data_IF_109699277288
#
_entry.id   IF_109699277288
#
_cell.length_a   1.000
_cell.length_b   1.000
_cell.length_c   1.000
_cell.angle_alpha   90.00
_cell.angle_beta   90.00
_cell.angle_gamma   90.00
#
_symmetry.space_group_name_H-M   'P 1'
#
loop_
_entity.id
_entity.type
_entity.pdbx_description
1 polymer ?
#
# COMPACT_ATOMS: atom_id res chain seq x y z
N UNK A 1 -17.71 8.27 -3.83
CA UNK A 1 -16.58 8.14 -1.97
C UNK A 1 -16.50 6.99 -2.04
N UNK A 2 -17.38 5.74 -2.20
CA UNK A 2 -17.19 4.44 -1.55
C UNK A 2 -16.57 3.52 -2.74
N UNK A 3 -16.16 3.67 -3.87
CA UNK A 3 -15.27 2.94 -4.49
C UNK A 3 -13.72 3.19 -4.11
N UNK A 4 -13.79 4.54 -3.82
CA UNK A 4 -12.09 4.54 -3.54
C UNK A 4 -11.32 3.96 -2.17
N UNK A 5 -12.37 3.94 -0.99
CA UNK A 5 -12.56 3.93 -0.17
C UNK A 5 -12.06 2.17 -0.19
N UNK A 6 -13.21 1.28 -1.00
CA UNK A 6 -12.68 0.15 -1.08
C UNK A 6 -11.50 -0.35 -2.24
N UNK A 7 -11.25 0.84 -3.06
CA UNK A 7 -9.98 0.63 -3.43
C UNK A 7 -8.41 0.89 -2.72
N UNK A 8 -8.97 1.41 -1.69
CA UNK A 8 -7.99 1.73 -0.54
C UNK A 8 -7.69 0.87 0.33
N UNK A 9 -8.60 0.24 0.95
CA UNK A 9 -8.39 -0.90 2.00
C UNK A 9 -7.77 -1.87 0.51
N UNK A 10 -8.24 -2.53 -0.25
CA UNK A 10 -7.76 -3.59 -1.21
C UNK A 10 -6.62 -3.46 -1.51
N UNK A 11 -6.09 -2.50 -2.07
CA UNK A 11 -4.42 -1.85 -2.06
C UNK A 11 -3.91 -2.44 -0.71
N UNK A 12 -4.02 -2.14 0.60
CA UNK A 12 -3.55 -2.24 1.94
C UNK A 12 -3.34 -3.91 1.64
N UNK A 13 -4.67 -4.42 1.49
CA UNK A 13 -4.44 -5.90 1.79
C UNK A 13 -3.40 -6.50 0.95
N UNK A 14 -3.39 -5.77 -0.45
CA UNK A 14 -2.39 -6.66 -1.25
C UNK A 14 -0.88 -6.28 -1.54
N UNK A 15 -0.52 -5.18 -0.65
CA UNK A 15 0.66 -4.83 -0.10
C UNK A 15 1.38 -6.03 1.19
N UNK A 16 0.70 -5.82 1.97
CA UNK A 16 0.24 -6.94 3.12
C UNK A 16 0.51 -8.20 3.09
N UNK A 17 0.23 -8.84 1.80
CA UNK A 17 0.09 -10.11 1.26
C UNK A 17 1.73 -10.07 0.23
N UNK A 18 2.05 -8.99 -0.25
CA UNK A 18 3.16 -9.32 -0.45
C UNK A 18 4.11 -8.94 0.33
N UNK A 19 3.82 -8.56 1.19
CA UNK A 19 5.00 -8.40 2.80
C UNK A 19 5.12 -10.07 3.31
N UNK A 20 4.36 -10.41 3.99
CA UNK A 20 4.28 -11.67 4.48
C UNK A 20 4.94 -12.63 3.40
N UNK A 21 4.52 -12.58 2.17
CA UNK A 21 5.04 -13.98 1.45
C UNK A 21 6.67 -14.23 1.25
N UNK A 22 7.17 -12.50 1.38
CA UNK A 22 8.60 -12.13 1.59
C UNK A 22 9.64 -12.30 2.59
N UNK A 23 8.23 -11.65 3.41
CA UNK A 23 8.93 -12.54 4.89
C UNK A 23 9.39 -13.87 5.00
N UNK A 24 8.36 -14.77 4.53
CA UNK A 24 8.28 -16.44 4.83
C UNK A 24 9.44 -16.65 3.72
N UNK A 25 9.21 -15.92 2.79
CA UNK A 25 10.86 -16.27 1.90
C UNK A 25 12.26 -16.07 2.36
N UNK A 26 12.31 -14.88 2.97
CA UNK A 26 13.42 -14.78 3.78
C UNK A 26 13.69 -15.60 5.17
N UNK A 27 12.74 -16.16 5.77
CA UNK A 27 12.68 -16.89 6.91
C UNK A 27 13.37 -18.32 6.24
N UNK A 28 12.86 -19.00 5.30
CA UNK A 28 13.31 -20.18 4.62
C UNK A 28 14.08 -20.38 4.37
N UNK A 29 14.89 -19.01 3.22
CA UNK A 29 16.51 -18.62 2.82
C UNK A 29 17.65 -18.85 4.22
N UNK A 30 17.07 -18.19 4.89
CA UNK A 30 17.90 -17.63 6.30
C UNK A 30 17.76 -19.34 7.37
N UNK A 31 16.68 -20.28 7.36
CA UNK A 31 16.79 -21.70 7.72
C UNK A 31 17.40 -22.88 6.88
N UNK A 32 17.83 -22.07 5.46
CA UNK A 32 18.63 -23.29 4.68
C UNK A 32 19.68 -23.13 4.89
N UNK A 33 20.35 -21.73 5.15
CA UNK A 33 21.74 -21.12 5.68
C UNK A 33 22.28 -22.01 6.72
N UNK A 34 21.29 -22.22 7.66
CA UNK A 34 21.74 -22.64 9.01
C UNK A 34 21.14 -24.03 9.06
N UNK A 35 21.39 -24.69 7.98
CA UNK A 35 21.19 -25.81 7.97
C UNK A 35 20.05 -26.70 8.34
N UNK A 36 18.94 -25.57 8.85
CA UNK A 36 17.44 -26.04 9.74
C UNK A 36 16.59 -26.80 8.58
N UNK A 37 15.87 -27.53 8.91
CA UNK A 37 14.52 -28.16 8.07
C UNK A 37 13.88 -26.86 6.97
N UNK A 38 13.70 -26.64 5.61
CA UNK A 38 13.26 -25.90 4.70
C UNK A 38 12.26 -26.53 4.27
N UNK A 39 10.97 -25.94 5.44
CA UNK A 39 9.00 -26.63 4.46
C UNK A 39 9.69 -26.01 3.51
N UNK A 40 8.50 -27.10 2.20
CA UNK A 40 8.12 -26.17 1.09
C UNK A 40 7.25 -24.89 1.36
N UNK A 41 7.63 -23.55 0.99
CA UNK A 41 6.86 -22.29 0.39
C UNK A 41 5.58 -22.80 -0.28
N UNK A 42 4.71 -22.40 0.54
CA UNK A 42 2.82 -21.77 -0.40
C UNK A 42 2.71 -20.43 -0.39
N UNK A 43 3.11 -19.46 -1.23
CA UNK A 43 2.71 -18.29 -1.63
C UNK A 43 1.01 -18.28 -0.95
N UNK A 44 1.06 -17.40 -0.31
CA UNK A 44 -0.42 -16.95 -0.31
C UNK A 44 -0.58 -16.66 -1.89
N UNK A 45 -1.99 -16.61 -2.03
CA UNK A 45 -2.67 -16.13 -3.54
C UNK A 45 -2.58 -14.65 -3.93
N UNK A 46 -1.84 -14.81 -5.10
CA UNK A 46 -2.74 -13.63 -5.42
C UNK A 46 -3.78 -12.70 -5.59
N UNK A 47 -4.10 -11.77 -5.86
CA UNK A 47 -5.74 -11.15 -5.92
C UNK A 47 -5.89 -10.61 -7.45
N UNK A 48 -6.65 -10.98 -8.05
CA UNK A 48 -7.05 -10.47 -9.25
C UNK A 48 -7.32 -8.89 -9.09
N UNK A 49 -7.45 -8.09 -10.04
CA UNK A 49 -8.16 -7.01 -9.39
C UNK A 49 -9.97 -7.16 -10.03
N UNK A 50 -10.36 -6.55 -8.74
CA UNK A 50 -12.07 -6.81 -8.17
C UNK A 50 -12.46 -5.41 -8.89
N UNK A 51 -11.92 -4.43 -9.46
CA UNK A 51 -12.47 -3.14 -9.89
C UNK A 51 -12.07 -2.96 -11.39
N UNK A 52 -11.48 -3.79 -12.21
CA UNK A 52 -11.19 -4.25 -13.18
C UNK A 52 -12.67 -3.52 -14.21
N UNK A 53 -13.79 -4.72 -14.13
CA UNK A 53 -15.03 -4.05 -14.72
C UNK A 53 -15.42 -2.53 -14.59
N UNK A 54 -15.45 -2.15 -13.03
CA UNK A 54 -15.72 -0.59 -12.90
C UNK A 54 -14.23 0.10 -13.48
N UNK A 55 -13.38 -0.19 -13.72
CA UNK A 55 -12.13 1.00 -14.57
C UNK A 55 -12.89 1.15 -16.08
N UNK A 56 -13.34 0.25 -16.66
CA UNK A 56 -13.85 0.35 -17.63
C UNK A 56 -15.25 1.23 -18.39
N UNK A 57 -15.86 1.22 -17.05
CA UNK A 57 -17.03 1.70 -17.44
C UNK A 57 -16.82 3.56 -17.06
N UNK A 58 -16.15 3.84 -15.81
CA UNK A 58 -15.20 4.88 -15.92
C UNK A 58 -14.84 5.34 -16.89
N UNK A 59 -14.31 4.49 -17.59
CA UNK A 59 -13.10 5.12 -18.82
C UNK A 59 -14.02 5.31 -20.21
N UNK A 60 -15.61 4.51 -20.37
CA UNK A 60 -16.11 4.94 -21.62
C UNK A 60 -17.02 6.58 -21.11
N UNK A 61 -17.33 6.21 -20.11
CA UNK A 61 -17.95 7.74 -19.49
C UNK A 61 -17.16 8.89 -20.01
N UNK A 62 -15.88 8.85 -19.64
CA UNK A 62 -14.62 9.65 -20.02
C UNK A 62 -14.85 9.79 -21.17
N UNK A 63 -15.14 8.92 -22.22
CA UNK A 63 -14.74 9.07 -24.00
C UNK A 63 -15.77 9.54 -24.51
N UNK A 64 -17.76 9.87 -23.89
CA UNK A 64 -18.17 10.17 -24.50
C UNK A 64 -18.64 11.46 -24.18
N UNK A 65 -17.86 12.46 -24.35
CA UNK A 65 -17.58 13.38 -23.71
C UNK A 65 -16.91 15.00 -24.42
N UNK A 66 -16.67 14.57 -25.48
CA UNK A 66 -15.05 15.50 -26.52
C UNK A 66 -15.92 15.18 -27.70
N UNK A 67 -16.40 16.99 -27.91
CA UNK A 67 -16.28 17.97 -28.99
C UNK A 67 -15.15 18.84 -28.78
N UNK A 68 -14.22 18.66 -29.60
CA UNK A 68 -13.14 19.64 -29.62
C UNK A 68 -12.90 20.95 -29.45
N UNK A 69 -12.40 21.15 -28.70
CA UNK A 69 -11.61 22.86 -28.50
C UNK A 69 -10.42 22.97 -28.12
N UNK A 70 -8.86 23.32 -29.60
CA UNK A 70 -8.00 22.96 -28.79
C UNK A 70 -7.21 24.25 -27.72
N UNK A 71 -6.79 23.40 -26.85
CA UNK A 71 -5.94 24.70 -26.32
C UNK A 71 -4.43 24.20 -26.77
N UNK A 72 -3.54 25.63 -26.38
CA UNK A 72 -2.11 25.44 -26.41
C UNK A 72 -1.20 24.38 -25.77
N UNK A 73 -0.06 24.23 -26.17
CA UNK A 73 0.99 22.59 -25.79
C UNK A 73 1.56 23.02 -24.21
N UNK A 74 1.27 22.25 -23.23
CA UNK A 74 1.97 22.19 -22.15
C UNK A 74 2.51 21.44 -22.11
N UNK A 75 4.00 21.88 -21.09
CA UNK A 75 5.12 21.32 -20.94
C UNK A 75 5.31 19.49 -20.76
N UNK A 76 5.74 18.65 -21.18
CA UNK A 76 5.76 16.81 -20.68
C UNK A 76 6.21 16.94 -19.34
N UNK A 77 5.55 16.76 -18.43
CA UNK A 77 5.59 16.31 -16.89
C UNK A 77 5.46 14.58 -17.52
N UNK A 78 6.51 13.55 -16.92
CA UNK A 78 6.81 11.99 -17.13
C UNK A 78 5.94 12.05 -15.86
N UNK A 79 4.68 11.14 -15.45
CA UNK A 79 3.79 10.84 -14.72
C UNK A 79 4.67 9.01 -14.35
N UNK A 80 5.00 9.26 -13.39
CA UNK A 80 5.34 7.71 -12.64
C UNK A 80 5.93 8.34 -11.46
N UNK A 81 5.16 7.32 -10.79
CA UNK A 81 4.98 7.60 -8.40
C UNK A 81 3.58 8.31 -8.59
N UNK A 82 3.43 7.24 -7.48
CA UNK A 82 2.27 8.01 -6.54
C UNK A 82 2.85 9.98 -5.64
N UNK A 83 2.24 10.53 -6.40
CA UNK A 83 2.80 11.60 -5.17
C UNK A 83 1.59 11.83 -4.76
N UNK A 84 1.78 11.55 -3.26
CA UNK A 84 1.59 12.53 -2.01
C UNK A 84 0.86 13.90 -1.48
N UNK A 85 0.45 13.76 -0.46
CA UNK A 85 -0.32 14.59 0.23
C UNK A 85 0.55 14.87 1.56
N UNK A 86 1.22 15.64 1.80
CA UNK A 86 1.90 15.73 3.13
C UNK A 86 0.64 16.53 3.96
N UNK A 87 -0.01 15.55 5.03
CA UNK A 87 -0.50 15.96 5.72
C UNK A 87 0.28 15.94 7.00
N UNK A 88 1.58 16.88 7.43
CA UNK A 88 2.28 17.06 8.62
C UNK A 88 1.21 17.39 9.73
N UNK A 89 0.74 16.89 11.00
CA UNK A 89 0.90 17.57 12.00
C UNK A 89 1.82 16.55 13.16
N UNK A 90 3.02 17.32 13.48
CA UNK A 90 3.39 16.68 14.26
C UNK A 90 3.33 16.40 15.67
N UNK A 91 3.12 15.38 16.02
CA UNK A 91 2.63 14.78 17.58
C UNK A 91 4.08 14.91 18.69
N UNK A 92 4.14 15.64 19.29
CA UNK A 92 5.57 15.98 20.19
C UNK A 92 5.17 14.69 21.42
N UNK A 93 5.99 13.81 21.47
CA UNK A 93 6.54 12.97 22.09
C UNK A 93 5.75 13.08 23.34
N UNK A 94 5.16 12.17 24.40
CA UNK A 94 4.43 12.16 25.33
C UNK A 94 5.68 12.24 26.39
N UNK A 95 6.22 13.12 27.59
CA UNK A 95 7.52 13.29 28.15
C UNK A 95 6.69 11.47 29.12
N UNK A 96 7.62 10.63 29.22
CA UNK A 96 7.26 9.41 30.26
C UNK A 96 7.95 10.09 31.43
N UNK A 97 7.29 10.12 32.43
CA UNK A 97 7.46 10.45 34.19
C UNK A 97 7.37 9.20 34.43
N UNK A 98 9.03 8.93 34.53
CA UNK A 98 9.23 7.78 35.37
C UNK A 98 9.13 8.05 37.16
N UNK A 99 7.77 7.45 36.97
CA UNK A 99 7.39 7.56 39.08
C UNK A 99 8.50 6.26 39.37
N UNK A 100 9.65 6.55 40.71
CA UNK A 100 10.08 6.36 41.58
C UNK A 100 9.14 6.06 42.50
N UNK A 101 8.94 4.92 41.93
CA UNK A 101 8.64 4.09 43.36
C UNK A 101 9.19 3.85 44.62
N UNK A 102 9.49 4.94 45.17
CA UNK A 102 10.48 5.33 46.63
C UNK A 102 8.76 4.75 47.58
N UNK A 103 8.60 3.91 48.02
CA UNK A 103 7.50 3.63 49.38
C UNK A 103 8.44 2.23 50.28
N UNK A 104 9.00 2.86 50.65
CA UNK A 104 9.50 1.83 52.08
C UNK A 104 8.02 1.58 53.14
N UNK A 105 7.87 0.07 52.80
CA UNK A 105 7.92 -0.64 54.65
C UNK A 105 8.96 -1.61 54.75
#
# INVERSE_FOLDING_TARGET
MIKRVLRNIFCMCKTMVNEVNGNIKGIIEMKCEMGLHCDPYHELPEFDDPFEKWNTKDAQAAQGGEEEEPAPPTRTISRRACDDDEETEGEEPLQYREYDDDDEE
#
